data_IF_856493920905
#
_entry.id   IF_856493920905
#
_cell.length_a   1.000
_cell.length_b   1.000
_cell.length_c   1.000
_cell.angle_alpha   90.00
_cell.angle_beta   90.00
_cell.angle_gamma   90.00
#
_symmetry.space_group_name_H-M   'P 1'
#
loop_
_entity.id
_entity.type
_entity.pdbx_description
1 polymer ?
#
# COMPACT_ATOMS: atom_id res chain seq x y z
N UNK A 1 -19.33 -13.58 5.99
CA UNK A 1 -18.59 -12.98 5.91
C UNK A 1 -17.78 -12.81 4.48
N UNK A 2 -17.51 -11.71 3.75
CA UNK A 2 -16.89 -12.27 2.03
C UNK A 2 -15.56 -11.90 2.80
N UNK A 3 -14.38 -12.36 1.91
CA UNK A 3 -13.35 -12.52 2.30
C UNK A 3 -12.25 -11.04 2.25
N UNK A 4 -13.21 -10.03 1.71
CA UNK A 4 -12.18 -8.88 2.05
C UNK A 4 -13.16 -8.11 3.19
N UNK A 5 -14.62 -8.31 3.76
CA UNK A 5 -15.06 -7.88 5.21
C UNK A 5 -13.86 -8.58 6.47
N UNK A 6 -13.74 -10.09 5.96
CA UNK A 6 -12.66 -10.13 7.32
C UNK A 6 -11.64 -10.16 7.41
N UNK A 7 -11.02 -9.44 6.24
CA UNK A 7 -9.14 -8.88 6.15
C UNK A 7 -9.45 -7.34 7.12
N UNK A 8 -10.57 -6.86 6.44
CA UNK A 8 -10.62 -5.52 7.03
C UNK A 8 -10.99 -5.58 8.67
N UNK A 9 -11.52 -6.51 9.21
CA UNK A 9 -12.10 -6.81 10.22
C UNK A 9 -10.51 -7.74 11.52
N UNK A 10 -9.87 -7.72 10.81
CA UNK A 10 -8.33 -8.33 11.15
C UNK A 10 -7.35 -7.38 11.57
N UNK A 11 -7.27 -6.32 10.90
CA UNK A 11 -6.92 -5.23 10.72
C UNK A 11 -7.40 -3.73 11.98
N UNK A 12 -8.55 -4.08 11.77
CA UNK A 12 -9.38 -2.68 12.69
C UNK A 12 -8.75 -2.37 13.96
N UNK A 13 -8.35 -3.20 14.70
CA UNK A 13 -7.90 -2.95 15.73
C UNK A 13 -6.63 -2.21 15.76
N UNK A 14 -5.37 -2.55 15.23
CA UNK A 14 -4.29 -1.99 14.54
C UNK A 14 -4.63 -0.68 14.24
N UNK A 15 -6.06 -0.46 13.28
CA UNK A 15 -5.80 0.97 12.58
C UNK A 15 -6.50 2.09 14.03
N UNK A 16 -7.48 1.60 14.37
CA UNK A 16 -7.94 2.16 15.51
C UNK A 16 -6.90 2.80 16.65
N UNK A 17 -5.92 1.31 17.44
CA UNK A 17 -4.93 2.05 17.98
C UNK A 17 -3.98 3.13 17.74
N UNK A 18 -3.54 2.76 16.17
CA UNK A 18 -2.55 3.89 15.57
C UNK A 18 -3.54 5.70 15.82
N UNK A 19 -4.76 5.25 15.07
CA UNK A 19 -5.51 6.53 14.88
C UNK A 19 -5.34 6.95 16.30
N UNK A 20 -5.92 5.89 17.58
CA UNK A 20 -5.82 6.63 19.00
C UNK A 20 -4.31 7.38 19.62
N UNK A 21 -3.32 6.52 19.09
CA UNK A 21 -2.02 7.08 19.66
C UNK A 21 -1.60 8.65 18.44
N UNK A 22 -2.16 8.77 17.29
CA UNK A 22 -1.90 9.78 16.46
C UNK A 22 -2.90 10.98 16.98
N UNK A 23 -4.02 11.03 17.54
CA UNK A 23 -5.10 11.81 18.13
C UNK A 23 -4.65 12.39 19.68
N UNK A 24 -4.41 11.35 20.12
CA UNK A 24 -4.77 11.13 21.37
C UNK A 24 -3.11 10.93 22.18
N UNK A 25 -2.09 10.40 21.25
CA UNK A 25 -0.97 9.67 22.38
C UNK A 25 -0.85 9.13 23.70
N UNK A 26 0.24 9.34 24.19
CA UNK A 26 0.76 8.65 25.68
C UNK A 26 0.61 9.66 26.66
N UNK A 27 0.35 9.46 27.61
CA UNK A 27 0.65 10.28 28.59
C UNK A 27 1.77 9.99 29.66
N UNK A 28 2.73 10.61 29.68
CA UNK A 28 4.19 10.21 30.29
C UNK A 28 4.05 11.31 31.53
N UNK A 29 3.68 10.18 32.73
CA UNK A 29 3.77 11.07 33.89
C UNK A 29 4.99 11.68 34.19
N UNK A 30 5.59 10.85 34.56
CA UNK A 30 7.07 11.42 34.92
C UNK A 30 7.31 12.68 34.56
N UNK A 31 7.09 13.25 33.29
CA UNK A 31 7.71 14.44 32.47
C UNK A 31 6.48 15.22 32.59
N UNK A 32 5.40 14.80 32.94
CA UNK A 32 3.82 15.59 33.10
C UNK A 32 3.85 16.23 30.75
N UNK A 33 3.70 15.19 30.78
CA UNK A 33 3.63 15.86 29.00
C UNK A 33 3.08 14.34 28.21
N UNK A 34 2.63 14.75 27.34
CA UNK A 34 1.76 14.01 26.53
C UNK A 34 3.07 13.47 25.30
N UNK A 35 3.04 12.63 24.66
CA UNK A 35 4.09 12.10 23.50
C UNK A 35 2.42 11.31 22.48
N UNK A 36 2.61 12.28 21.25
CA UNK A 36 2.32 12.21 19.86
C UNK A 36 2.99 11.35 19.31
N UNK A 37 1.67 10.38 18.28
CA UNK A 37 2.45 9.59 17.54
C UNK A 37 2.35 9.93 16.11
N UNK A 38 3.53 9.50 14.62
CA UNK A 38 2.76 9.79 13.80
C UNK A 38 3.17 8.13 13.28
N UNK A 39 2.17 8.18 12.41
CA UNK A 39 2.05 6.67 11.25
C UNK A 39 3.32 7.45 10.10
N UNK A 40 4.17 6.26 10.13
CA UNK A 40 5.50 6.77 8.88
C UNK A 40 5.28 5.76 7.27
N UNK A 41 5.48 4.34 7.97
CA UNK A 41 5.74 3.46 7.32
C UNK A 41 5.20 2.15 7.31
N UNK A 42 4.96 0.83 6.59
CA UNK A 42 4.68 -0.32 6.94
C UNK A 42 5.84 -1.22 6.15
N UNK A 43 6.63 -2.12 6.81
CA UNK A 43 8.14 -2.68 6.20
C UNK A 43 7.37 -4.12 5.88
N UNK A 44 7.12 -4.64 4.57
CA UNK A 44 6.46 -6.03 4.12
C UNK A 44 7.40 -6.21 3.29
N UNK A 45 7.37 -7.29 2.69
CA UNK A 45 8.11 -8.10 1.32
C UNK A 45 6.93 -7.52 0.63
N UNK A 46 7.42 -7.81 -0.75
CA UNK A 46 6.63 -7.38 -2.05
C UNK A 46 5.30 -7.82 -2.10
N UNK A 47 5.51 -9.47 -1.77
CA UNK A 47 3.87 -9.94 -1.92
C UNK A 47 2.93 -9.37 -0.75
N UNK A 48 3.27 -9.32 0.29
CA UNK A 48 2.52 -8.89 1.50
C UNK A 48 2.13 -7.14 1.10
N UNK A 49 3.14 -6.77 0.75
CA UNK A 49 2.89 -4.99 0.70
C UNK A 49 1.58 -4.83 -0.39
N UNK A 50 1.56 -5.72 -1.55
CA UNK A 50 1.09 -5.73 -2.70
C UNK A 50 -0.66 -6.21 -1.83
N UNK A 51 -0.13 -7.36 -1.52
CA UNK A 51 -1.68 -7.69 -0.99
C UNK A 51 -2.36 -6.77 0.16
N UNK A 52 -1.57 -5.87 1.31
CA UNK A 52 -2.35 -5.31 1.79
C UNK A 52 -2.35 -3.91 1.23
N UNK A 53 -1.67 -3.49 0.22
CA UNK A 53 -1.90 -2.03 -0.30
C UNK A 53 -3.16 -2.27 -1.55
N UNK A 54 -3.36 -3.49 -1.72
CA UNK A 54 -4.91 -3.84 -2.80
C UNK A 54 -4.42 -4.03 -3.97
N UNK A 55 -3.08 -4.40 -4.54
CA UNK A 55 -2.70 -4.14 -6.21
C UNK A 55 -2.74 -6.02 -6.18
N UNK A 56 -1.83 -6.19 -7.43
CA UNK A 56 -2.27 -7.35 -8.15
C UNK A 56 -1.28 -8.18 -7.76
N UNK A 57 -0.74 -9.51 -6.93
CA UNK A 57 -0.03 -9.60 -7.18
C UNK A 57 1.09 -10.64 -7.60
N UNK A 58 1.18 -10.24 -9.00
CA UNK A 58 1.75 -11.15 -10.45
C UNK A 58 2.26 -9.99 -10.84
N UNK A 59 4.02 -10.15 -10.56
CA UNK A 59 5.01 -9.91 -10.86
C UNK A 59 5.85 -9.86 -12.37
N UNK A 60 4.99 -11.12 -12.90
CA UNK A 60 5.58 -11.56 -14.00
C UNK A 60 4.52 -10.78 -15.68
N UNK A 61 3.52 -9.79 -15.25
CA UNK A 61 2.81 -9.52 -16.14
C UNK A 61 2.05 -8.34 -15.78
N UNK A 62 1.13 -7.11 -16.77
CA UNK A 62 0.75 -6.02 -16.63
C UNK A 62 1.19 -4.88 -15.72
N UNK A 63 0.10 -4.22 -14.84
CA UNK A 63 1.06 -3.03 -13.92
C UNK A 63 1.82 -3.61 -12.88
N UNK A 64 2.55 -4.41 -12.61
CA UNK A 64 3.73 -5.02 -11.49
C UNK A 64 3.95 -4.11 -10.04
N UNK A 65 4.42 -2.85 -10.52
CA UNK A 65 4.78 -1.91 -9.77
C UNK A 65 3.46 -1.13 -8.83
N UNK A 66 3.85 -1.17 -7.72
CA UNK A 66 2.83 -0.49 -6.83
C UNK A 66 3.68 1.06 -6.62
N UNK A 67 4.05 1.68 -7.26
CA UNK A 67 5.03 2.98 -7.18
C UNK A 67 4.83 3.76 -8.40
N UNK A 68 4.77 3.07 -9.86
CA UNK A 68 4.42 3.69 -10.88
C UNK A 68 3.88 2.65 -11.91
N UNK A 69 3.79 3.58 -13.07
CA UNK A 69 2.16 2.66 -14.41
C UNK A 69 3.66 1.90 -15.31
N UNK A 70 4.53 1.37 -15.11
CA UNK A 70 5.21 0.63 -15.63
C UNK A 70 4.42 -0.70 -15.94
N UNK A 71 4.48 -1.14 -17.12
CA UNK A 71 4.16 -2.60 -17.49
C UNK A 71 5.28 -3.83 -17.73
N UNK A 72 4.93 -4.82 -17.56
CA UNK A 72 5.97 -6.22 -17.74
C UNK A 72 6.51 -6.05 -19.11
N UNK A 73 5.97 -5.54 -20.29
CA UNK A 73 6.23 -5.26 -21.48
C UNK A 73 7.37 -4.65 -22.04
N UNK A 74 7.85 -3.75 -20.53
CA UNK A 74 8.84 -3.42 -20.02
C UNK A 74 10.14 -3.90 -19.31
N UNK A 75 10.42 -4.97 -19.54
CA UNK A 75 11.48 -5.34 -18.20
C UNK A 75 13.10 -5.07 -18.46
N UNK A 76 13.33 -4.49 -19.59
CA UNK A 76 14.43 -4.51 -20.23
C UNK A 76 14.89 -2.46 -19.96
N UNK A 77 14.68 -1.74 -19.28
CA UNK A 77 14.46 -0.43 -19.17
C UNK A 77 15.71 -0.15 -18.61
N UNK A 78 16.66 0.29 -19.46
CA UNK A 78 17.87 0.59 -18.25
C UNK A 78 18.11 1.27 -17.45
N UNK A 79 17.91 1.17 -16.22
CA UNK A 79 18.23 2.03 -14.77
C UNK A 79 18.54 3.53 -15.17
N UNK A 80 19.06 3.75 -16.15
CA UNK A 80 19.82 5.05 -15.98
C UNK A 80 18.96 5.92 -17.13
N UNK A 81 17.76 5.80 -17.94
CA UNK A 81 17.48 6.44 -18.76
C UNK A 81 15.18 6.03 -18.37
N UNK A 82 15.18 5.68 -17.50
CA UNK A 82 13.74 5.53 -17.07
C UNK A 82 12.81 6.59 -16.69
N UNK A 83 12.00 7.39 -17.62
CA UNK A 83 10.98 8.09 -17.06
C UNK A 83 9.87 7.38 -16.77
N UNK A 84 10.07 6.82 -15.66
CA UNK A 84 8.78 6.49 -15.23
C UNK A 84 7.56 7.14 -14.57
N UNK A 85 6.09 7.07 -15.00
CA UNK A 85 5.18 7.67 -14.44
C UNK A 85 4.30 7.47 -12.98
N UNK A 86 5.21 8.24 -11.65
CA UNK A 86 4.97 7.71 -10.56
C UNK A 86 3.89 7.81 -10.18
N UNK A 87 3.24 6.70 -9.57
CA UNK A 87 1.44 6.59 -9.13
C UNK A 87 1.30 7.89 -7.81
N UNK A 88 0.39 8.41 -8.09
CA UNK A 88 -0.25 9.32 -7.16
C UNK A 88 -1.65 8.90 -6.23
N UNK A 89 -1.77 9.33 -5.06
CA UNK A 89 -3.10 8.78 -4.86
C UNK A 89 -4.42 9.24 -4.82
N UNK A 90 -4.45 10.05 -5.64
CA UNK A 90 -5.53 10.62 -6.65
C UNK A 90 -5.92 9.71 -7.88
N UNK A 91 -4.54 9.20 -8.60
CA UNK A 91 -4.43 7.88 -9.86
C UNK A 91 -4.97 6.65 -9.37
N UNK A 92 -4.34 6.18 -8.15
CA UNK A 92 -4.78 4.97 -7.41
C UNK A 92 -6.51 4.98 -6.73
N UNK A 93 -6.72 5.91 -6.21
CA UNK A 93 -8.68 6.11 -5.95
C UNK A 93 -9.06 6.01 -7.10
N UNK A 94 -8.95 6.83 -8.60
CA UNK A 94 -9.87 7.03 -9.74
C UNK A 94 -9.62 4.97 -10.35
N UNK A 95 -8.71 4.61 -9.65
CA UNK A 95 -8.27 3.23 -10.27
C UNK A 95 -9.27 2.41 -9.19
N UNK A 96 -9.66 2.76 -7.99
CA UNK A 96 -10.17 1.89 -7.42
C UNK A 96 -12.00 2.29 -7.43
N UNK A 97 -12.09 3.37 -8.34
CA UNK A 97 -13.68 3.74 -8.16
C UNK A 97 -13.91 3.05 -9.30
N UNK A 98 -12.90 2.90 -10.61
CA UNK A 98 -13.35 2.05 -11.95
C UNK A 98 -13.34 0.57 -11.76
N UNK A 99 -12.35 0.10 -10.69
CA UNK A 99 -12.57 -1.18 -10.26
C UNK A 99 -13.90 -1.73 -10.04
N UNK A 100 -14.19 -1.02 -9.05
CA UNK A 100 -15.66 -1.19 -8.32
C UNK A 100 -16.71 -1.19 -9.40
N UNK A 101 -16.51 -0.49 -10.23
CA UNK A 101 -18.12 -0.06 -11.23
C UNK A 101 -17.37 -0.93 -12.59
N UNK A 102 -16.95 -2.34 -12.58
CA UNK A 102 -16.27 -3.03 -13.31
C UNK A 102 -15.89 -4.63 -12.89
N UNK A 103 -16.90 -5.19 -12.37
CA UNK A 103 -16.73 -6.24 -11.99
C UNK A 103 -16.22 -7.62 -12.96
N UNK A 104 -16.29 -7.57 -13.73
CA UNK A 104 -15.48 -8.46 -15.36
C UNK A 104 -14.21 -8.23 -15.16
N UNK A 105 -13.53 -7.07 -14.74
CA UNK A 105 -11.90 -6.75 -14.72
C UNK A 105 -11.13 -7.06 -13.79
N UNK A 106 -10.23 -8.32 -13.94
CA UNK A 106 -9.12 -8.51 -13.12
C UNK A 106 -8.10 -7.65 -11.98
N UNK A 107 -7.87 -6.39 -12.91
CA UNK A 107 -7.55 -5.41 -12.21
C UNK A 107 -7.34 -3.81 -13.20
N UNK A 108 -7.47 -2.71 -12.34
CA UNK A 108 -7.27 -1.50 -12.92
C UNK A 108 -5.77 -0.45 -12.83
N UNK A 109 -5.07 -0.82 -13.47
CA UNK A 109 -3.92 -0.43 -13.79
C UNK A 109 -2.92 -1.22 -12.49
N UNK A 110 -2.84 -2.57 -12.43
CA UNK A 110 -2.97 -3.13 -11.46
C UNK A 110 -3.44 -3.55 -9.72
N UNK A 111 -4.61 -2.35 -9.91
CA UNK A 111 -5.11 -2.20 -8.45
C UNK A 111 -6.62 -3.26 -8.56
N UNK A 112 -6.21 -4.14 -7.52
CA UNK A 112 -7.98 -5.14 -7.69
C UNK A 112 -8.47 -5.05 -6.16
N UNK A 113 -8.71 -3.82 -5.50
CA UNK A 113 -9.13 -3.26 -4.27
C UNK A 113 -8.84 -2.51 -2.73
N UNK A 114 -9.54 -2.19 -2.32
CA UNK A 114 -9.17 -1.27 -1.49
C UNK A 114 -8.14 -1.76 -0.41
N UNK A 115 -7.03 -0.86 0.31
CA UNK A 115 -6.69 -1.74 1.36
C UNK A 115 -7.40 -1.56 2.63
N UNK A 116 -7.36 -2.63 3.19
CA UNK A 116 -7.23 -2.71 5.03
C UNK A 116 -7.24 -1.31 5.56
N UNK A 117 -6.34 -0.51 5.61
CA UNK A 117 -5.15 0.35 6.05
C UNK A 117 -6.17 1.69 5.82
N UNK A 118 -7.14 1.99 4.60
CA UNK A 118 -7.35 2.69 4.57
C UNK A 118 -8.00 3.89 5.16
N UNK A 119 -8.19 3.38 6.39
CA UNK A 119 -8.72 4.57 7.82
C UNK A 119 -7.46 4.50 8.33
N UNK A 120 -6.29 4.67 8.40
CA UNK A 120 -5.42 4.76 8.82
C UNK A 120 -4.88 6.27 8.78
N UNK A 121 -4.91 7.50 9.59
CA UNK A 121 -4.45 8.64 8.84
C UNK A 121 -2.87 8.83 8.72
N UNK A 122 -2.70 9.54 7.64
CA UNK A 122 -1.39 9.30 6.74
C UNK A 122 -1.53 8.64 6.14
N UNK A 123 -2.07 7.24 5.57
CA UNK A 123 -1.68 6.37 5.24
C UNK A 123 -2.33 6.01 3.41
N UNK A 124 -1.38 5.40 2.48
CA UNK A 124 -1.08 6.30 1.20
C UNK A 124 -0.49 4.60 0.49
N UNK A 125 -1.57 3.67 0.29
CA UNK A 125 -0.69 2.43 -0.52
C UNK A 125 -0.07 3.03 -1.47
N UNK A 126 0.00 4.03 -2.49
CA UNK A 126 1.34 3.94 -3.12
C UNK A 126 2.72 4.19 -2.29
N UNK A 127 2.68 5.07 -1.38
CA UNK A 127 3.90 5.37 -0.45
C UNK A 127 4.24 4.59 0.75
N UNK A 128 3.48 4.28 1.33
CA UNK A 128 2.88 3.87 2.86
C UNK A 128 4.15 2.58 2.83
N UNK A 129 4.45 1.97 1.97
CA UNK A 129 5.00 0.25 1.79
C UNK A 129 6.76 0.61 1.20
N UNK A 130 7.84 0.84 1.91
CA UNK A 130 8.96 1.25 1.46
C UNK A 130 9.09 -0.19 0.74
N UNK A 131 10.77 0.22 -0.18
CA UNK A 131 10.71 -1.32 -0.88
C UNK A 131 11.80 -1.76 0.14
N UNK A 132 11.96 -3.42 -0.51
CA UNK A 132 11.94 -4.44 0.98
C UNK A 132 13.62 -4.91 -0.11
N UNK A 133 14.27 -3.82 0.04
CA UNK A 133 16.29 -4.15 -0.31
C UNK A 133 16.38 -5.54 0.10
N UNK A 134 16.24 -5.98 0.74
CA UNK A 134 16.70 -7.08 1.38
C UNK A 134 16.12 -8.30 0.48
N UNK A 135 15.26 -8.57 0.46
CA UNK A 135 14.18 -9.28 -0.51
C UNK A 135 14.32 -8.97 -1.80
N UNK A 136 14.76 -7.61 -2.40
CA UNK A 136 14.52 -6.87 -3.67
C UNK A 136 15.97 -7.46 -4.38
N UNK A 137 17.12 -7.56 -3.87
CA UNK A 137 18.70 -7.71 -3.92
C UNK A 137 19.37 -9.14 -3.58
N UNK A 138 18.70 -9.33 -2.43
CA UNK A 138 19.44 -10.91 -1.80
C UNK A 138 18.76 -11.95 -2.26
N UNK A 139 17.28 -12.32 -2.41
CA UNK A 139 16.14 -12.96 -2.64
C UNK A 139 15.79 -13.03 -4.07
N UNK A 140 15.72 -12.10 -4.57
CA UNK A 140 15.52 -12.26 -6.07
C UNK A 140 13.72 -12.28 -6.21
N UNK A 141 13.55 -11.06 -6.74
CA UNK A 141 11.70 -11.42 -7.39
C UNK A 141 11.53 -12.04 -8.72
#
# INVERSE_FOLDING_TARGET
>A
LDNDEKIRKFYDPIVKELNDLQLTGLTINTFNSQLLFSFSAIAADNLAAHNVAGFQQTFSSGNFCRRCLITYENPLIPLTDVHFIQRTYSQHEKCLQLFKNKPHIKSVFGVVGPSPLNDLHNFDPTNSFPGDAMHDFFEGN
#
